data_IF_277316322618
#
_entry.id   IF_277316322618
#
_cell.length_a   1.000
_cell.length_b   1.000
_cell.length_c   1.000
_cell.angle_alpha   90.00
_cell.angle_beta   90.00
_cell.angle_gamma   90.00
#
_symmetry.space_group_name_H-M   'P 1'
#
loop_
_entity.id
_entity.type
_entity.pdbx_description
1 polymer ?
#
# COMPACT_ATOMS: atom_id res chain seq x y z
N UNK A 1 0.13 23.25 -11.35
CA UNK A 1 -0.56 22.69 -10.91
C UNK A 1 0.10 21.00 -10.37
N UNK A 2 0.26 20.41 -9.68
CA UNK A 2 0.93 19.62 -9.06
C UNK A 2 -0.75 18.23 -9.10
N UNK A 3 -0.58 17.67 -10.53
CA UNK A 3 -1.50 16.54 -10.04
C UNK A 3 -1.04 15.43 -9.68
N UNK A 4 -1.92 14.21 -9.26
CA UNK A 4 -1.18 12.81 -8.83
C UNK A 4 -0.67 12.14 -10.02
N UNK A 5 0.52 12.14 -10.39
CA UNK A 5 0.89 10.86 -11.86
C UNK A 5 0.40 9.62 -11.04
N UNK A 6 -0.02 8.67 -11.68
CA UNK A 6 -0.34 7.67 -11.56
C UNK A 6 1.07 6.76 -11.98
N UNK A 7 1.72 6.19 -11.25
CA UNK A 7 3.56 5.11 -11.57
C UNK A 7 3.32 4.38 -12.10
N UNK A 8 1.92 3.52 -12.25
CA UNK A 8 1.61 2.40 -13.57
C UNK A 8 1.86 2.44 -14.97
N UNK A 9 0.62 3.98 -14.81
CA UNK A 9 0.06 4.71 -16.54
C UNK A 9 0.84 5.46 -17.04
N UNK A 10 1.67 6.30 -15.71
CA UNK A 10 2.00 7.82 -16.21
C UNK A 10 0.97 9.14 -16.51
N UNK A 11 -0.51 8.60 -16.34
CA UNK A 11 -1.57 9.84 -16.66
C UNK A 11 -1.44 10.51 -15.51
N UNK A 12 -2.48 11.34 -15.33
CA UNK A 12 -2.84 12.05 -13.64
C UNK A 12 -4.09 11.52 -13.74
N UNK A 13 -4.01 10.89 -12.37
CA UNK A 13 -5.20 10.35 -11.55
C UNK A 13 -6.19 11.21 -11.51
N UNK A 14 -7.33 10.74 -12.51
CA UNK A 14 -8.59 11.73 -12.85
C UNK A 14 -9.53 12.26 -11.48
N UNK A 15 -9.37 11.36 -10.69
CA UNK A 15 -10.41 11.25 -9.42
C UNK A 15 -9.53 11.02 -8.03
N UNK A 16 -9.94 9.26 -7.37
CA UNK A 16 -9.52 9.25 -6.40
C UNK A 16 -7.95 8.12 -6.45
N UNK A 17 -6.74 9.00 -5.80
CA UNK A 17 -5.62 8.87 -6.04
C UNK A 17 -5.46 7.52 -4.72
N UNK A 18 -4.90 6.77 -5.15
CA UNK A 18 -4.26 5.55 -3.95
C UNK A 18 -2.82 5.97 -3.55
N UNK A 19 -2.76 6.52 -2.65
CA UNK A 19 -1.48 6.63 -2.21
C UNK A 19 -0.70 5.79 -1.31
N UNK A 20 0.05 5.22 -2.35
CA UNK A 20 1.07 3.78 -1.66
C UNK A 20 2.65 3.61 -2.10
N UNK A 21 3.51 3.48 -1.51
CA UNK A 21 4.96 2.94 -1.13
C UNK A 21 5.50 4.58 -1.47
N UNK A 22 5.22 5.39 -1.07
CA UNK A 22 5.33 6.88 -1.52
C UNK A 22 5.55 7.33 -2.99
N UNK A 23 4.30 6.75 -3.63
CA UNK A 23 3.85 7.44 -4.72
C UNK A 23 2.29 7.17 -5.05
N UNK A 24 1.60 7.89 -6.11
CA UNK A 24 0.85 7.66 -6.28
C UNK A 24 0.26 6.64 -7.19
N UNK A 25 -1.33 6.12 -7.24
CA UNK A 25 -1.29 5.36 -8.44
C UNK A 25 -3.03 6.02 -8.54
N UNK A 26 -3.56 5.25 -9.86
CA UNK A 26 -5.28 5.04 -9.98
C UNK A 26 -5.90 3.55 -8.93
N UNK A 27 -6.56 4.22 -8.47
CA UNK A 27 -7.58 3.00 -7.83
C UNK A 27 -7.90 1.63 -9.09
N UNK A 28 -8.05 1.96 -10.20
CA UNK A 28 -7.94 0.92 -11.14
C UNK A 28 -6.70 0.43 -11.47
N UNK A 29 -5.68 1.06 -11.27
CA UNK A 29 -4.03 0.52 -11.75
C UNK A 29 -3.20 0.12 -10.25
N UNK A 30 -4.05 -0.17 -9.10
CA UNK A 30 -3.74 -0.12 -8.18
C UNK A 30 -3.73 -1.83 -8.08
N UNK A 31 -2.41 -2.13 -8.74
CA UNK A 31 -2.55 -4.24 -8.75
C UNK A 31 -1.76 -4.80 -8.62
N UNK A 32 -1.57 -5.98 -8.35
CA UNK A 32 -0.59 -6.29 -7.80
C UNK A 32 0.37 -6.89 -9.32
N UNK A 33 1.65 -6.73 -9.10
CA UNK A 33 2.96 -6.41 -10.30
C UNK A 33 3.71 -8.15 -11.11
N UNK A 34 2.74 -9.20 -9.80
CA UNK A 34 3.05 -10.32 -10.24
C UNK A 34 2.11 -11.03 -11.30
N UNK A 35 0.87 -10.37 -10.96
CA UNK A 35 -0.75 -11.52 -11.24
C UNK A 35 -1.70 -10.41 -11.52
N UNK A 36 -1.32 -9.27 -11.42
CA UNK A 36 -2.58 -7.96 -12.42
C UNK A 36 -3.69 -8.16 -11.27
N UNK A 37 -3.99 -8.82 -10.16
CA UNK A 37 -4.70 -8.53 -9.00
C UNK A 37 -5.25 -7.29 -8.81
N UNK A 38 -6.17 -6.94 -8.86
CA UNK A 38 -6.69 -5.49 -8.40
C UNK A 38 -6.74 -5.45 -6.73
N UNK A 39 -6.43 -4.57 -6.29
CA UNK A 39 -6.08 -4.57 -4.79
C UNK A 39 -6.77 -2.78 -4.73
N UNK A 40 -7.17 -2.80 -3.33
CA UNK A 40 -8.19 -1.64 -2.62
C UNK A 40 -7.45 -1.35 -1.59
N UNK A 41 -7.99 -0.35 -0.68
CA UNK A 41 -7.63 0.40 0.73
C UNK A 41 -7.38 -0.96 1.70
N UNK A 42 -8.32 -1.70 1.55
CA UNK A 42 -8.76 -2.93 2.60
C UNK A 42 -7.91 -4.15 1.99
N UNK A 43 -8.16 -4.07 1.14
CA UNK A 43 -6.82 -5.63 0.26
C UNK A 43 -5.23 -5.17 1.09
N UNK A 44 -4.81 -6.46 1.90
CA UNK A 44 -3.53 -6.06 2.49
C UNK A 44 -2.68 -6.92 1.12
N UNK A 45 -1.78 -5.59 0.95
CA UNK A 45 -0.73 -5.47 0.00
C UNK A 45 0.70 -5.62 0.70
N UNK A 46 1.88 -5.65 -0.51
CA UNK A 46 3.55 -6.20 0.36
C UNK A 46 3.69 -5.35 -0.78
N UNK A 47 5.05 -4.64 -0.51
CA UNK A 47 5.94 -3.65 -1.45
C UNK A 47 7.21 -5.15 -1.91
N UNK A 48 7.17 -5.17 -2.97
CA UNK A 48 8.52 -5.80 -3.48
C UNK A 48 8.97 -4.79 -4.50
N UNK A 49 10.31 -4.55 -4.42
CA UNK A 49 10.71 -3.90 -5.61
C UNK A 49 10.03 -2.52 -5.85
N UNK A 50 9.89 -1.73 -5.04
CA UNK A 50 9.02 -0.73 -5.13
C UNK A 50 8.03 -0.60 -5.98
N UNK A 51 7.06 -2.06 -6.00
CA UNK A 51 6.07 -2.49 -6.85
C UNK A 51 5.09 -2.98 -5.72
N UNK A 52 3.52 -3.14 -5.94
CA UNK A 52 2.20 -4.09 -4.86
C UNK A 52 2.60 -4.91 -4.95
N UNK A 53 2.38 -6.15 -4.01
CA UNK A 53 2.44 -7.49 -4.31
C UNK A 53 1.44 -8.04 -3.45
N UNK A 54 0.56 -8.60 -4.29
CA UNK A 54 -0.41 -9.44 -3.00
C UNK A 54 0.35 -10.57 -2.16
N UNK A 55 -0.75 -10.66 -1.05
CA UNK A 55 -0.42 -12.03 -0.22
C UNK A 55 -0.26 -13.25 -0.70
N UNK A 56 -0.64 -13.61 -2.00
CA UNK A 56 -1.19 -15.05 -2.72
C UNK A 56 0.39 -15.12 -3.34
N UNK A 57 1.13 -13.87 -4.17
CA UNK A 57 2.21 -13.94 -4.39
C UNK A 57 3.52 -13.54 -3.94
N UNK A 58 3.27 -12.82 -2.71
CA UNK A 58 4.53 -12.94 -1.54
C UNK A 58 4.22 -14.40 -0.75
N UNK A 59 3.15 -15.53 -0.88
CA UNK A 59 3.26 -16.36 0.02
C UNK A 59 4.25 -17.56 -0.84
N UNK A 60 4.98 -16.89 -2.55
CA UNK A 60 5.54 -17.86 -3.14
C UNK A 60 7.13 -17.71 -3.51
N UNK A 61 7.15 -16.59 -2.40
CA UNK A 61 8.58 -16.12 -2.64
C UNK A 61 9.30 -17.12 -1.64
N UNK A 62 10.51 -16.81 -2.11
CA UNK A 62 11.29 -17.71 -0.70
C UNK A 62 11.58 -16.83 0.44
N UNK A 63 11.79 -17.57 1.65
CA UNK A 63 11.60 -16.98 3.07
C UNK A 63 12.63 -15.81 3.39
N UNK A 64 13.55 -16.18 3.13
CA UNK A 64 14.60 -14.63 3.33
C UNK A 64 14.10 -13.79 2.74
N UNK A 65 13.30 -13.56 1.67
CA UNK A 65 12.65 -12.47 0.65
C UNK A 65 11.58 -12.40 1.29
N UNK A 66 10.48 -13.31 1.78
CA UNK A 66 9.08 -12.63 2.97
C UNK A 66 10.03 -12.09 4.11
N UNK A 67 11.08 -12.38 5.01
CA UNK A 67 11.36 -12.02 5.98
C UNK A 67 11.50 -10.42 6.19
N UNK A 68 12.30 -9.88 4.51
CA UNK A 68 12.65 -8.42 4.53
C UNK A 68 11.47 -7.65 4.02
N UNK A 69 10.79 -7.72 3.25
CA UNK A 69 9.38 -7.55 2.92
C UNK A 69 8.79 -7.25 4.41
N UNK A 70 8.15 -8.13 4.77
CA UNK A 70 7.33 -8.41 6.09
C UNK A 70 7.49 -7.62 7.24
N UNK A 71 9.14 -7.11 7.33
CA UNK A 71 9.18 -6.34 8.56
C UNK A 71 9.27 -4.60 8.60
N UNK A 72 8.85 -4.52 7.15
CA UNK A 72 8.43 -3.13 7.28
C UNK A 72 6.69 -2.95 7.05
N UNK A 73 6.18 -3.89 6.97
CA UNK A 73 4.85 -3.89 7.41
C UNK A 73 4.58 -3.94 8.46
N UNK A 74 5.30 -4.72 9.69
CA UNK A 74 5.05 -4.53 11.00
C UNK A 74 5.33 -3.36 11.63
N UNK A 75 6.15 -2.71 11.04
CA UNK A 75 6.36 -1.42 11.58
C UNK A 75 5.60 -0.30 11.52
N UNK A 76 5.06 -0.40 9.70
CA UNK A 76 3.82 0.36 9.70
C UNK A 76 2.42 0.38 10.54
N UNK A 77 2.31 -0.85 10.95
CA UNK A 77 1.31 -1.28 12.02
C UNK A 77 1.50 -1.27 13.07
N UNK A 78 2.46 -1.36 13.39
CA UNK A 78 2.79 -1.20 15.32
C UNK A 78 2.55 0.70 15.31
N UNK A 79 3.03 1.63 14.01
CA UNK A 79 3.02 3.03 14.37
C UNK A 79 1.57 3.55 14.27
N UNK A 80 0.81 2.79 13.26
CA UNK A 80 -0.44 3.32 13.29
C UNK A 80 -1.37 2.54 14.65
N UNK A 81 -0.94 1.46 15.36
CA UNK A 81 -1.51 1.02 16.30
C UNK A 81 -1.26 2.24 17.38
N UNK A 82 0.25 2.35 17.32
CA UNK A 82 0.52 3.81 18.36
C UNK A 82 -0.45 5.06 18.06
N UNK A 83 -0.32 5.39 16.93
CA UNK A 83 -1.54 6.82 16.43
C UNK A 83 -2.86 6.71 16.82
N UNK A 84 -3.44 5.08 16.64
CA UNK A 84 -4.27 4.90 17.58
C UNK A 84 -4.70 5.05 18.58
N UNK A 85 -3.86 4.38 19.58
CA UNK A 85 -3.40 4.62 20.90
C UNK A 85 -2.99 5.91 21.56
N UNK A 86 -2.48 6.80 21.04
CA UNK A 86 -2.36 8.33 21.28
C UNK A 86 -3.34 9.24 20.97
N UNK A 87 -4.32 8.46 20.48
CA UNK A 87 -5.67 9.71 19.94
C UNK A 87 -6.36 10.51 21.05
N UNK A 88 -6.12 11.48 21.96
CA UNK A 88 -6.87 12.03 22.71
C UNK A 88 -8.28 12.25 22.68
N UNK A 89 -8.98 11.65 22.92
CA UNK A 89 -10.21 11.73 23.00
C UNK A 89 -11.44 12.83 21.94
N UNK A 90 -11.88 12.60 20.87
CA UNK A 90 -12.82 13.13 20.43
C UNK A 90 -13.61 13.23 21.50
N UNK A 91 -13.80 14.29 22.51
CA UNK A 91 -14.84 14.35 23.87
C UNK A 91 -15.99 15.30 22.85
N UNK A 92 -17.05 14.64 23.80
CA UNK A 92 -18.18 15.62 23.95
C UNK A 92 -19.12 16.20 22.51
N UNK A 93 -20.55 15.53 22.70
CA UNK A 93 -21.63 15.49 22.87
C UNK A 93 -22.60 14.82 23.51
#
# INVERSE_FOLDING_TARGET
MFGNVCYKCGEACGGEVFQALQKSWCVKCFACSLCDKKMDHKTKFYEFDMKPTCKRCYDRFPTELKKRISDSLKDRDIENQRRRSLSPTQKRQ
#
